data_IF_398958504330
#
_entry.id   IF_398958504330
#
_cell.length_a   1.000
_cell.length_b   1.000
_cell.length_c   1.000
_cell.angle_alpha   90.00
_cell.angle_beta   90.00
_cell.angle_gamma   90.00
#
_symmetry.space_group_name_H-M   'P 1'
#
loop_
_entity.id
_entity.type
_entity.pdbx_description
1 polymer ?
#
# COMPACT_ATOMS: atom_id res chain seq x y z
N UNK A 1 30.17 4.45 0.32
CA UNK A 1 28.72 3.76 1.12
C UNK A 1 27.97 2.82 -0.45
N UNK A 2 28.44 1.63 0.25
CA UNK A 2 27.72 1.03 -0.51
C UNK A 2 26.57 1.19 -1.07
N UNK A 3 25.91 1.75 -2.44
CA UNK A 3 24.14 2.05 -2.86
C UNK A 3 23.40 1.04 -2.65
N UNK A 4 22.86 0.25 -1.73
CA UNK A 4 21.61 -0.30 -1.70
C UNK A 4 20.55 -0.19 -2.36
N UNK A 5 20.13 -1.01 -3.55
CA UNK A 5 19.04 -1.14 -4.29
C UNK A 5 18.08 -0.43 -3.76
N UNK A 6 17.53 -0.38 -2.76
CA UNK A 6 16.27 -0.08 -1.91
C UNK A 6 16.45 1.52 -1.56
N UNK A 7 17.59 2.17 -1.70
CA UNK A 7 17.07 3.92 -1.63
C UNK A 7 17.57 4.51 -2.66
N UNK A 8 17.26 3.81 -3.62
CA UNK A 8 17.02 4.25 -5.02
C UNK A 8 15.29 4.61 -5.32
N UNK A 9 14.66 5.07 -4.60
CA UNK A 9 13.48 5.36 -4.92
C UNK A 9 12.64 6.56 -4.25
N UNK A 10 12.67 7.48 -4.98
CA UNK A 10 12.10 9.09 -4.52
C UNK A 10 10.48 8.83 -5.23
N UNK A 11 9.46 8.95 -4.20
CA UNK A 11 7.95 8.48 -4.67
C UNK A 11 7.22 9.88 -4.10
N UNK A 12 6.14 10.16 -4.56
CA UNK A 12 5.08 11.33 -4.34
C UNK A 12 4.00 10.42 -4.42
N UNK A 13 2.95 11.31 -3.51
CA UNK A 13 1.55 10.78 -3.26
C UNK A 13 0.47 11.85 -3.55
N UNK A 14 -0.38 11.66 -3.78
CA UNK A 14 -1.28 12.51 -4.61
C UNK A 14 -2.87 11.84 -4.62
N UNK A 15 -4.38 12.15 -4.07
CA UNK A 15 -5.22 12.24 -4.13
C UNK A 15 -6.27 13.14 -4.89
N UNK A 16 -6.93 13.48 -5.03
CA UNK A 16 -7.89 14.58 -5.52
C UNK A 16 -9.40 13.78 -5.81
N UNK A 17 -10.30 14.57 -5.20
CA UNK A 17 -11.98 13.93 -5.59
C UNK A 17 -12.59 14.09 -6.98
N UNK A 18 -11.83 14.91 -7.54
CA UNK A 18 -11.88 15.68 -8.81
C UNK A 18 -13.34 16.40 -8.92
N UNK A 19 -14.49 16.62 -10.25
CA UNK A 19 -14.93 17.18 -10.16
C UNK A 19 -16.80 16.93 -9.95
N UNK A 20 -16.79 15.74 -10.01
CA UNK A 20 -17.53 15.17 -10.34
C UNK A 20 -18.45 14.22 -8.94
N UNK A 21 -17.25 13.78 -8.24
CA UNK A 21 -18.03 13.33 -6.97
C UNK A 21 -17.92 14.38 -5.81
N UNK A 22 -18.58 13.83 -4.56
CA UNK A 22 -19.10 14.86 -3.28
C UNK A 22 -17.50 14.10 -2.28
N UNK A 23 -17.22 13.15 -2.36
CA UNK A 23 -16.21 12.66 -1.57
C UNK A 23 -15.22 12.17 -2.58
N UNK A 24 -14.13 11.39 -2.40
CA UNK A 24 -13.02 11.02 -2.40
C UNK A 24 -13.17 9.63 -2.02
N UNK A 25 -13.20 8.31 -2.77
CA UNK A 25 -12.90 7.23 -2.24
C UNK A 25 -11.76 6.36 -3.06
N UNK A 26 -11.23 7.53 -3.23
CA UNK A 26 -9.44 6.62 -3.21
C UNK A 26 -8.39 6.44 -2.20
N UNK A 27 -7.96 5.60 -1.24
CA UNK A 27 -7.01 6.20 -0.50
C UNK A 27 -5.68 5.07 -0.85
N UNK A 28 -4.59 5.05 -0.55
CA UNK A 28 -3.53 5.09 -0.55
C UNK A 28 -2.30 4.56 0.33
N UNK A 29 -1.89 3.63 0.67
CA UNK A 29 -0.49 3.37 1.71
C UNK A 29 0.97 3.31 1.03
N UNK A 30 1.86 3.82 1.92
CA UNK A 30 3.00 3.59 1.50
C UNK A 30 3.64 3.20 2.57
N UNK A 31 4.78 1.88 2.59
CA UNK A 31 5.58 1.76 3.33
C UNK A 31 6.79 1.11 2.67
N UNK A 32 8.19 2.27 3.23
CA UNK A 32 9.48 1.52 2.55
C UNK A 32 9.90 0.62 3.38
N UNK A 33 10.76 -0.35 3.16
CA UNK A 33 11.73 -0.86 3.56
C UNK A 33 13.12 -0.18 4.27
N UNK A 34 13.56 0.08 5.64
CA UNK A 34 13.85 0.96 6.23
C UNK A 34 15.33 0.43 5.67
N UNK A 35 15.76 -0.98 5.88
CA UNK A 35 17.08 -1.55 5.20
C UNK A 35 17.35 -2.95 4.85
N UNK A 36 18.45 -3.06 4.75
CA UNK A 36 18.60 -3.99 3.71
C UNK A 36 17.64 -5.41 4.14
N UNK A 37 17.71 -6.24 5.28
CA UNK A 37 16.67 -7.16 6.12
C UNK A 37 15.41 -6.60 5.70
N UNK A 38 14.46 -5.28 5.58
CA UNK A 38 13.19 -5.40 5.27
C UNK A 38 13.31 -5.65 3.74
N UNK A 39 14.39 -4.83 3.16
CA UNK A 39 14.24 -4.98 1.59
C UNK A 39 14.39 -6.61 0.97
N UNK A 40 15.20 -7.31 1.68
CA UNK A 40 14.98 -8.73 1.24
C UNK A 40 13.87 -9.51 1.86
N UNK A 41 13.16 -9.29 2.77
CA UNK A 41 11.72 -9.61 3.52
C UNK A 41 10.97 -9.68 2.98
N UNK A 42 10.51 -8.34 2.31
CA UNK A 42 9.05 -7.44 1.40
C UNK A 42 9.19 -6.61 0.68
N UNK A 43 10.36 -5.92 0.54
CA UNK A 43 10.52 -4.70 -0.12
C UNK A 43 9.97 -3.52 0.61
N UNK A 44 9.58 -2.26 -0.77
CA UNK A 44 8.40 -1.46 -0.24
C UNK A 44 7.17 -2.05 -0.90
N UNK A 45 6.22 -1.93 0.03
CA UNK A 45 4.86 -1.67 -0.80
C UNK A 45 4.36 -0.36 -0.65
N UNK A 46 3.58 -0.06 -1.94
CA UNK A 46 2.84 0.91 -2.82
C UNK A 46 1.76 0.66 -2.84
N UNK A 47 0.36 1.05 -2.15
CA UNK A 47 -0.83 0.46 -2.28
C UNK A 47 -1.61 1.54 -2.89
N UNK A 48 -2.55 1.66 -3.84
CA UNK A 48 -3.65 2.66 -4.48
C UNK A 48 -4.85 1.30 -4.25
N UNK A 49 -6.22 2.03 -3.36
CA UNK A 49 -7.27 1.57 -3.50
C UNK A 49 -8.47 2.45 -4.28
N UNK A 50 -8.96 1.67 -4.92
CA UNK A 50 -10.27 2.69 -5.42
C UNK A 50 -11.91 1.62 -4.54
N UNK A 51 -12.73 2.79 -3.92
CA UNK A 51 -13.44 2.47 -3.16
C UNK A 51 -15.07 2.35 -3.70
N UNK A 52 -15.23 1.59 -4.11
CA UNK A 52 -16.60 1.10 -4.59
C UNK A 52 -17.59 0.78 -3.67
N UNK A 53 -18.72 1.92 -3.72
CA UNK A 53 -19.34 2.01 -2.70
C UNK A 53 -20.74 3.21 -2.76
N UNK A 54 -21.93 3.22 -2.66
CA UNK A 54 -22.57 4.43 -2.48
C UNK A 54 -21.70 5.64 -1.78
N UNK A 55 -21.66 6.59 -1.67
CA UNK A 55 -21.06 8.00 -1.14
C UNK A 55 -19.98 7.20 0.34
N UNK A 56 -20.55 7.01 1.28
CA UNK A 56 -19.70 6.57 2.26
C UNK A 56 -19.36 5.20 2.59
N UNK A 57 -19.43 3.89 1.78
CA UNK A 57 -19.34 3.07 1.82
C UNK A 57 -18.01 2.58 1.26
N UNK A 58 -18.02 3.52 0.14
CA UNK A 58 -16.67 3.43 -0.92
C UNK A 58 -15.38 4.13 -0.34
N UNK A 59 -15.52 4.86 0.57
CA UNK A 59 -14.77 5.77 1.25
C UNK A 59 -13.96 4.66 2.41
N UNK A 60 -14.70 4.22 3.02
CA UNK A 60 -14.27 3.01 4.36
C UNK A 60 -13.61 1.76 4.05
N UNK A 61 -14.30 1.23 2.83
CA UNK A 61 -14.01 0.46 2.07
C UNK A 61 -12.10 0.24 1.30
N UNK A 62 -11.76 1.71 0.73
CA UNK A 62 -10.69 2.24 0.43
C UNK A 62 -9.82 2.31 1.66
N UNK A 63 -9.90 2.93 2.29
CA UNK A 63 -9.35 3.46 3.91
C UNK A 63 -9.31 1.85 4.75
N UNK A 64 -9.96 0.57 5.00
CA UNK A 64 -9.81 -0.33 5.68
C UNK A 64 -8.73 -1.10 4.55
N UNK A 65 -8.86 -0.77 3.20
CA UNK A 65 -7.78 -1.71 2.46
C UNK A 65 -6.85 -1.05 2.61
N UNK A 66 -6.39 0.25 2.41
CA UNK A 66 -4.76 1.22 2.74
C UNK A 66 -4.37 1.00 4.31
N UNK A 67 -5.25 0.63 5.41
CA UNK A 67 -5.05 0.27 6.60
C UNK A 67 -4.21 -1.05 6.86
N UNK A 68 -5.39 -2.44 6.22
CA UNK A 68 -5.07 -3.64 6.45
C UNK A 68 -4.10 -4.60 5.72
N UNK A 69 -4.18 -4.12 4.46
CA UNK A 69 -3.67 -4.28 3.60
C UNK A 69 -1.78 -4.76 4.16
N UNK A 70 -1.65 -3.27 4.18
CA UNK A 70 0.09 -3.32 4.69
C UNK A 70 0.41 -4.12 6.05
N UNK A 71 -0.38 -3.94 6.87
CA UNK A 71 0.09 -4.72 8.00
C UNK A 71 -0.23 -6.58 7.73
N UNK A 72 -1.06 -6.71 7.47
CA UNK A 72 -1.63 -8.46 6.21
C UNK A 72 -0.27 -8.64 5.67
N UNK A 73 -0.26 -7.98 4.88
CA UNK A 73 0.90 -8.11 3.72
C UNK A 73 2.62 -8.51 4.78
N UNK A 74 3.27 -7.42 5.69
CA UNK A 74 4.47 -7.49 6.54
C UNK A 74 4.24 -8.83 7.20
N UNK A 75 3.06 -8.94 7.64
CA UNK A 75 2.69 -10.32 8.57
C UNK A 75 3.17 -11.55 7.71
N UNK A 76 2.51 -11.37 6.43
CA UNK A 76 2.34 -13.05 5.80
C UNK A 76 3.92 -12.75 4.75
N UNK A 77 4.70 -12.16 4.44
CA UNK A 77 5.45 -11.70 3.46
C UNK A 77 6.74 -13.07 3.08
N UNK A 78 7.03 -13.58 4.57
CA UNK A 78 7.84 -14.57 4.20
C UNK A 78 6.95 -16.30 4.09
N UNK A 79 5.61 -16.31 4.15
CA UNK A 79 5.20 -17.40 4.17
C UNK A 79 4.52 -18.13 2.69
N UNK A 80 5.16 -17.20 1.78
CA UNK A 80 4.30 -17.64 0.33
C UNK A 80 2.94 -17.75 0.23
N UNK A 81 2.15 -18.30 -1.21
CA UNK A 81 1.19 -18.57 -1.14
C UNK A 81 0.83 -20.30 -0.41
N UNK A 82 -0.65 -19.93 0.32
CA UNK A 82 -0.95 -21.36 0.80
C UNK A 82 -0.96 -22.33 -0.82
N UNK A 83 0.21 -23.51 -0.49
CA UNK A 83 0.26 -24.38 -1.57
C UNK A 83 1.74 -24.49 -2.11
N UNK A 84 2.17 -23.78 -1.88
CA UNK A 84 3.32 -23.33 -2.47
C UNK A 84 4.71 -24.72 -1.20
N UNK A 85 4.17 -25.31 -1.08
CA UNK A 85 4.87 -26.49 -0.31
C UNK A 85 4.79 -27.65 -0.82
#
# INVERSE_FOLDING_TARGET
>A
MPVNRFDQIEYASLTDVGVRRSHNQDNLAVQLAADDAQWRQRGHLFLVADGMGAHAVGEKASEQAASVIPHTFLKHAQQGPPGAA
#
